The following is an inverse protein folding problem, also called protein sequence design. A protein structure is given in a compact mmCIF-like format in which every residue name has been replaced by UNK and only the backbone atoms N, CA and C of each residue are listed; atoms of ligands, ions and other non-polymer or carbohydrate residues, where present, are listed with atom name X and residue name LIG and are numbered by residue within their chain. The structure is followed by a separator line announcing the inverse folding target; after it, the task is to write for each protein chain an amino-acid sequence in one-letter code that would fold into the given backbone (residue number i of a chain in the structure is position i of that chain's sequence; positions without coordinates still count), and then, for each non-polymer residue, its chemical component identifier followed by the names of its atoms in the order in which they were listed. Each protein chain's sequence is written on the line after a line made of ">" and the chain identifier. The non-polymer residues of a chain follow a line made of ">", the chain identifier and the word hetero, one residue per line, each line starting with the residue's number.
data_IF_362171450203
#
_entry.id   IF_362171450203
#
_cell.length_a   1.000
_cell.length_b   1.000
_cell.length_c   1.000
_cell.angle_alpha   90.00
_cell.angle_beta   90.00
_cell.angle_gamma   90.00
#
_symmetry.space_group_name_H-M   'P 1'
#
loop_
_entity.id
_entity.type
_entity.pdbx_description
1 polymer ?
#
# COMPACT_ATOMS: atom_id res chain seq x y z
N UNK A 1 36.89 -1.34 11.86
CA UNK A 1 37.47 -3.05 12.30
C UNK A 1 36.13 -3.15 12.59
N UNK A 2 35.48 -3.11 13.89
CA UNK A 2 34.54 -3.61 14.85
C UNK A 2 33.50 -2.85 14.15
N UNK A 3 33.11 -1.61 14.35
CA UNK A 3 32.56 -0.45 13.81
C UNK A 3 32.11 -0.43 11.87
N UNK A 4 32.92 -1.10 11.73
CA UNK A 4 33.15 -1.49 9.89
C UNK A 4 31.82 -2.60 9.96
N UNK A 5 32.29 -3.87 10.75
CA UNK A 5 31.36 -5.17 10.73
C UNK A 5 29.99 -4.52 10.74
N UNK A 6 29.45 -3.74 12.20
CA UNK A 6 28.56 -3.69 12.54
C UNK A 6 27.41 -2.99 11.28
N UNK A 7 28.47 -1.65 10.78
CA UNK A 7 27.31 -1.70 9.79
C UNK A 7 27.19 -2.18 8.72
N UNK A 8 28.15 -3.09 8.23
CA UNK A 8 28.11 -4.15 7.06
C UNK A 8 27.01 -4.74 7.21
N UNK A 9 26.80 -5.36 8.64
CA UNK A 9 25.34 -6.44 9.27
C UNK A 9 23.93 -5.55 9.10
N UNK A 10 23.85 -4.21 9.45
CA UNK A 10 23.03 -3.30 8.91
C UNK A 10 22.49 -3.07 7.94
N UNK A 11 23.28 -2.77 6.88
CA UNK A 11 23.31 -2.47 5.34
C UNK A 11 22.66 -3.56 5.11
N UNK A 12 22.99 -4.67 5.24
CA UNK A 12 22.17 -5.56 4.54
C UNK A 12 20.75 -6.12 5.23
N UNK A 13 20.23 -5.65 6.28
CA UNK A 13 19.12 -5.38 7.08
C UNK A 13 18.04 -4.24 6.69
N UNK A 14 18.62 -3.48 5.61
CA UNK A 14 18.00 -2.24 5.21
C UNK A 14 17.41 -2.42 3.65
N UNK A 15 17.90 -3.68 3.29
CA UNK A 15 17.19 -4.35 1.74
C UNK A 15 15.58 -4.50 2.07
N UNK A 16 15.11 -5.38 2.83
CA UNK A 16 14.06 -6.47 2.89
C UNK A 16 13.01 -5.79 3.78
N UNK A 17 11.41 -6.12 3.03
CA UNK A 17 10.19 -5.22 3.72
C UNK A 17 10.17 -6.08 5.07
N UNK A 18 9.26 -5.23 5.85
CA UNK A 18 9.07 -5.38 6.87
C UNK A 18 7.35 -5.09 7.02
N UNK A 19 6.88 -5.42 8.22
CA UNK A 19 5.66 -4.86 9.06
C UNK A 19 5.75 -3.41 9.77
N UNK A 20 4.96 -2.39 9.20
CA UNK A 20 4.73 -1.56 9.39
C UNK A 20 5.47 -0.93 8.28
N UNK A 21 6.46 -0.96 7.12
CA UNK A 21 6.73 -0.72 6.12
C UNK A 21 5.38 -0.02 5.40
N UNK A 22 6.15 1.14 4.81
CA UNK A 22 4.84 2.24 3.89
C UNK A 22 5.16 1.64 2.19
N UNK A 23 4.28 1.06 1.48
CA UNK A 23 4.86 0.76 0.05
C UNK A 23 3.69 1.19 -0.61
N UNK A 24 4.15 0.90 -2.01
CA UNK A 24 3.36 1.23 -3.35
C UNK A 24 3.16 0.36 -3.77
N UNK A 25 2.10 -0.03 -4.25
CA UNK A 25 1.73 -1.20 -5.71
C UNK A 25 1.73 -0.63 -6.91
N UNK A 26 2.83 -0.88 -7.61
CA UNK A 26 3.32 -0.05 -8.94
C UNK A 26 2.68 -1.15 -9.95
N UNK A 27 2.62 -1.05 -10.94
CA UNK A 27 2.08 -2.03 -12.23
C UNK A 27 1.96 -1.42 -13.58
N UNK A 28 2.15 -2.02 -14.77
CA UNK A 28 1.91 -1.84 -16.00
C UNK A 28 1.24 -2.39 -16.55
N UNK A 29 -0.68 -1.79 -16.73
CA UNK A 29 -1.61 -2.80 -16.82
C UNK A 29 -1.20 -3.38 -18.11
N UNK A 30 -2.02 -4.52 -18.38
CA UNK A 30 -1.55 -5.84 -19.53
C UNK A 30 -2.29 -4.24 -21.22
N UNK A 31 -3.12 -3.41 -21.09
CA UNK A 31 -3.48 -2.80 -21.88
C UNK A 31 -2.79 -1.20 -21.98
N UNK A 32 -1.89 -0.83 -21.46
CA UNK A 32 -1.05 0.02 -21.22
C UNK A 32 0.36 0.00 -21.23
N UNK A 33 0.62 0.95 -21.58
CA UNK A 33 2.29 1.29 -21.49
C UNK A 33 2.48 2.34 -19.89
N UNK A 34 1.94 2.91 -19.54
CA UNK A 34 1.81 3.49 -18.50
C UNK A 34 2.27 2.81 -16.97
N UNK A 35 2.86 3.31 -16.27
CA UNK A 35 3.34 2.61 -14.81
C UNK A 35 2.54 3.53 -14.31
N UNK A 36 1.17 2.91 -13.09
CA UNK A 36 0.39 3.07 -12.61
C UNK A 36 0.40 2.88 -11.05
N UNK A 37 0.21 2.91 -10.35
CA UNK A 37 0.05 2.88 -8.96
C UNK A 37 -1.56 2.52 -8.21
N UNK A 38 -1.57 1.25 -7.65
CA UNK A 38 -2.86 0.97 -6.52
C UNK A 38 -3.01 2.15 -5.71
N UNK A 39 -4.21 3.12 -5.36
CA UNK A 39 -4.73 3.99 -5.07
C UNK A 39 -6.12 3.66 -4.22
N UNK A 40 -6.54 4.72 -4.28
CA UNK A 40 -7.35 4.35 -2.88
C UNK A 40 -8.31 5.57 -2.36
N UNK A 41 -9.45 6.15 -2.72
CA UNK A 41 -9.84 7.58 -1.83
C UNK A 41 -10.61 7.36 -0.44
N UNK A 42 -11.23 5.55 -0.16
CA UNK A 42 -12.38 5.40 0.72
C UNK A 42 -13.75 6.10 0.92
N UNK A 43 -13.69 7.34 1.47
CA UNK A 43 -14.40 8.61 1.59
C UNK A 43 -15.37 8.70 0.29
N UNK A 44 -16.27 8.52 0.06
CA UNK A 44 -17.42 8.86 -1.00
C UNK A 44 -16.93 7.30 -1.94
N UNK A 45 -15.76 7.15 -2.01
CA UNK A 45 -15.70 5.90 -2.88
C UNK A 45 -14.55 5.07 -2.54
N UNK A 46 -15.10 3.53 -1.81
CA UNK A 46 -14.09 2.90 -1.64
C UNK A 46 -13.61 1.79 -2.65
N UNK A 47 -14.05 2.15 -4.08
CA UNK A 47 -13.09 1.48 -5.10
C UNK A 47 -11.53 1.70 -5.19
N UNK A 48 -11.10 0.80 -5.14
CA UNK A 48 -10.01 1.17 -5.50
C UNK A 48 -9.70 1.58 -7.43
N UNK A 49 -8.57 2.09 -7.89
CA UNK A 49 -8.04 2.23 -8.82
C UNK A 49 -6.62 2.65 -9.02
N UNK A 50 -6.23 2.84 -10.30
CA UNK A 50 -4.63 3.09 -10.82
C UNK A 50 -4.42 4.91 -11.02
N UNK A 51 -4.02 5.10 -10.31
CA UNK A 51 -2.94 6.49 -10.63
C UNK A 51 -2.06 6.76 -11.56
N UNK A 52 -1.56 7.45 -12.58
CA UNK A 52 -1.19 7.37 -13.35
C UNK A 52 0.60 8.07 -12.81
N UNK A 53 1.66 7.28 -12.54
CA UNK A 53 2.38 7.88 -12.04
C UNK A 53 3.58 8.10 -13.01
N UNK A 54 3.53 8.07 -14.22
CA UNK A 54 4.11 8.48 -15.45
C UNK A 54 4.55 9.26 -16.13
N UNK A 55 3.32 10.02 -15.27
CA UNK A 55 2.79 11.57 -16.03
C UNK A 55 3.79 12.46 -15.35
N UNK A 56 4.83 13.22 -16.18
CA UNK A 56 5.42 14.29 -16.25
C UNK A 56 5.30 15.36 -15.48
N UNK A 57 3.72 16.27 -16.62
CA UNK A 57 3.07 17.13 -16.56
C UNK A 57 2.17 17.61 -14.94
N UNK A 58 1.87 16.38 -14.89
CA UNK A 58 1.02 16.57 -13.43
C UNK A 58 1.69 15.67 -12.17
N UNK A 59 2.12 16.11 -11.29
CA UNK A 59 2.46 15.84 -9.70
C UNK A 59 1.37 14.31 -9.84
N UNK A 60 1.47 13.02 -9.56
CA UNK A 60 0.68 12.39 -9.19
C UNK A 60 0.44 12.38 -7.82
N UNK A 61 -0.96 12.07 -6.90
CA UNK A 61 -1.56 11.82 -5.87
C UNK A 61 -0.75 10.78 -5.24
N UNK A 62 0.44 10.61 -4.78
CA UNK A 62 0.89 9.60 -4.23
C UNK A 62 0.57 9.60 -2.78
N UNK A 63 0.05 10.41 -2.64
CA UNK A 63 -0.58 10.10 -0.78
C UNK A 63 -1.89 8.66 -0.72
N UNK A 64 -2.69 9.02 -1.66
CA UNK A 64 -3.68 8.14 -1.84
C UNK A 64 -2.96 6.71 -2.28
N UNK A 65 -1.68 6.13 -2.79
CA UNK A 65 -1.45 5.47 -3.60
C UNK A 65 -0.67 4.25 -2.42
N UNK A 66 0.03 4.99 -0.64
CA UNK A 66 0.21 4.31 0.37
C UNK A 66 -0.33 3.41 0.97
N UNK A 67 -0.10 2.19 1.27
CA UNK A 67 -0.17 1.34 1.79
C UNK A 67 0.72 0.76 3.30
N UNK A 68 0.33 0.88 4.12
CA UNK A 68 0.87 0.15 5.28
C UNK A 68 1.45 -1.56 5.46
N UNK A 69 1.91 -2.13 5.06
CA UNK A 69 2.31 -3.54 5.73
C UNK A 69 1.78 -3.51 7.17
N UNK A 70 0.50 -3.83 7.51
CA UNK A 70 0.10 -4.19 8.92
C UNK A 70 0.88 -5.52 9.85
N UNK A 71 -0.18 -6.62 8.82
CA UNK A 71 0.52 -7.95 9.35
C UNK A 71 1.17 -8.78 8.34
N UNK A 72 1.98 -9.59 8.35
CA UNK A 72 2.49 -10.71 7.27
C UNK A 72 2.64 -12.00 8.26
N UNK A 73 1.88 -13.19 7.89
CA UNK A 73 1.68 -14.36 8.94
C UNK A 73 1.27 -15.31 7.63
N UNK A 74 1.88 -16.24 8.04
CA UNK A 74 1.82 -17.81 6.98
C UNK A 74 0.23 -18.09 7.22
N UNK A 75 -0.04 -18.46 5.56
CA UNK A 75 -1.12 -18.94 4.96
C UNK A 75 -2.14 -19.87 6.53
N UNK A 76 -1.45 -20.99 7.34
CA UNK A 76 -1.61 -21.69 8.63
C UNK A 76 -2.12 -20.78 9.68
N UNK A 77 -0.85 -19.85 9.74
CA UNK A 77 -1.21 -19.00 11.21
C UNK A 77 -2.81 -18.51 10.88
N UNK A 78 -2.69 -17.83 9.81
CA UNK A 78 -4.07 -16.75 9.26
C UNK A 78 -5.57 -17.85 9.26
N UNK A 79 -5.40 -19.27 8.85
CA UNK A 79 -6.49 -19.91 9.16
C UNK A 79 -6.96 -20.29 10.64
N UNK A 80 -5.65 -20.60 11.35
CA UNK A 80 -6.11 -20.65 12.63
C UNK A 80 -7.13 -18.86 13.34
N UNK A 81 -6.10 -17.80 12.91
CA UNK A 81 -6.51 -16.74 13.70
C UNK A 81 -8.10 -16.65 13.13
N UNK A 82 -8.30 -16.73 11.79
CA UNK A 82 -9.67 -16.20 10.87
C UNK A 82 -10.96 -17.39 11.47
N UNK A 83 -10.72 -18.40 12.42
CA UNK A 83 -11.69 -19.48 12.63
C UNK A 83 -11.37 -19.27 14.38
N UNK A 84 -10.70 -18.44 15.32
CA UNK A 84 -10.87 -18.24 16.69
C UNK A 84 -10.93 -17.25 16.28
N UNK A 85 -11.30 -15.67 15.61
CA UNK A 85 -12.19 -14.79 15.72
C UNK A 85 -13.52 -15.41 16.01
N UNK A 86 -14.28 -16.31 15.54
CA UNK A 86 -15.11 -16.15 15.73
C UNK A 86 -16.02 -17.07 17.19
N UNK A 87 -14.83 -17.01 18.08
CA UNK A 87 -15.34 -17.57 19.40
C UNK A 87 -14.99 -16.54 20.38
N UNK A 88 -14.09 -15.56 20.29
CA UNK A 88 -13.80 -14.74 21.45
C UNK A 88 -13.17 -13.26 21.07
N UNK A 89 -13.42 -12.25 21.32
CA UNK A 89 -12.37 -11.08 20.71
C UNK A 89 -10.76 -11.17 21.77
N UNK A 90 -10.05 -12.57 20.93
CA UNK A 90 -8.47 -12.52 21.49
C UNK A 90 -7.77 -11.19 20.98
N UNK A 91 -7.36 -10.39 21.63
CA UNK A 91 -6.25 -9.40 21.82
C UNK A 91 -5.00 -9.76 21.77
N UNK A 92 -4.73 -11.01 20.59
CA UNK A 92 -3.48 -11.06 20.29
C UNK A 92 -2.56 -10.77 19.62
N UNK A 93 -2.72 -9.13 19.77
CA UNK A 93 -1.97 -7.69 19.46
C UNK A 93 -1.64 -7.17 20.57
N UNK A 94 -1.16 -8.22 21.89
CA UNK A 94 -0.36 -8.12 23.29
C UNK A 94 1.16 -8.83 22.80
N UNK A 95 1.76 -8.34 21.39
CA UNK A 95 2.88 -8.27 21.23
C UNK A 95 3.81 -7.38 21.05
N UNK A 96 4.20 -6.33 21.60
CA UNK A 96 5.19 -4.62 21.21
C UNK A 96 5.16 -5.12 19.75
N UNK A 97 5.21 -3.73 18.88
CA UNK A 97 5.60 -3.75 17.58
C UNK A 97 6.56 -4.79 17.14
N UNK A 98 6.44 -5.48 16.31
CA UNK A 98 7.42 -6.58 15.78
C UNK A 98 7.76 -5.85 14.32
N UNK A 99 8.49 -5.85 13.98
CA UNK A 99 9.34 -5.46 12.42
C UNK A 99 9.29 -6.94 11.58
N UNK A 100 8.20 -7.53 11.68
CA UNK A 100 9.00 -9.08 11.03
C UNK A 100 9.23 -8.87 9.50
N UNK A 101 10.46 -9.82 9.14
CA UNK A 101 10.43 -9.62 7.72
C UNK A 101 9.66 -10.42 6.71
N UNK A 102 8.97 -9.27 5.95
CA UNK A 102 7.85 -10.43 4.83
C UNK A 102 8.58 -11.55 4.27
N UNK A 103 7.78 -12.62 3.98
CA UNK A 103 8.47 -13.63 3.34
C UNK A 103 7.27 -13.72 2.27
N UNK A 104 8.21 -14.37 1.10
CA UNK A 104 6.93 -15.25 -0.11
C UNK A 104 6.18 -16.16 0.36
N UNK A 105 4.88 -16.11 0.29
CA UNK A 105 4.04 -17.01 0.28
C UNK A 105 3.36 -17.13 1.82
N UNK A 106 3.76 -15.82 2.68
CA UNK A 106 3.07 -15.05 3.48
C UNK A 106 1.43 -14.57 2.87
N UNK A 107 0.67 -14.47 4.46
CA UNK A 107 -0.62 -13.80 3.47
C UNK A 107 0.15 -12.35 4.30
N UNK A 108 -0.46 -11.35 3.63
CA UNK A 108 -0.62 -10.04 4.39
C UNK A 108 -1.92 -8.81 4.14
N UNK A 109 -1.51 -8.37 5.22
CA UNK A 109 -3.09 -7.31 5.56
C UNK A 109 -2.56 -5.72 5.06
N UNK A 110 -2.84 -5.25 3.90
CA UNK A 110 -2.54 -3.92 3.52
C UNK A 110 -3.49 -2.76 3.82
N UNK A 111 -3.18 -2.02 4.86
CA UNK A 111 -4.02 -0.69 5.65
C UNK A 111 -3.44 0.30 4.93
N UNK A 112 -4.48 1.16 3.72
CA UNK A 112 -4.28 2.26 3.40
C UNK A 112 -3.90 3.26 4.37
N UNK A 113 -2.91 4.21 3.83
CA UNK A 113 -2.51 5.29 4.81
C UNK A 113 -3.38 6.19 5.28
N UNK A 114 -3.68 6.74 4.39
CA UNK A 114 -5.00 8.25 4.32
C UNK A 114 -6.41 7.53 5.17
N UNK A 115 -6.93 6.76 4.77
CA UNK A 115 -7.97 6.54 5.54
C UNK A 115 -8.43 5.78 6.66
N UNK A 116 -6.94 4.48 6.88
CA UNK A 116 -7.10 3.17 7.63
C UNK A 116 -7.84 2.34 7.51
N UNK A 117 -8.26 2.35 6.55
CA UNK A 117 -9.47 1.11 5.69
C UNK A 117 -7.96 0.23 5.22
N UNK A 118 -8.55 -0.97 5.09
CA UNK A 118 -8.07 -2.31 4.57
C UNK A 118 -8.29 -2.89 2.98
N UNK A 119 -7.09 -2.79 2.00
CA UNK A 119 -7.30 -3.85 0.89
C UNK A 119 -7.89 -4.78 1.03
N UNK A 120 -9.44 -4.94 0.54
CA UNK A 120 -10.19 -5.95 0.01
C UNK A 120 -10.93 -6.08 -1.17
N UNK A 121 -10.85 -7.93 -1.70
CA UNK A 121 -11.30 -8.21 -2.13
C UNK A 121 -12.61 -7.85 -1.96
N UNK A 122 -13.88 -7.61 -2.43
CA UNK A 122 -15.40 -7.34 -2.57
C UNK A 122 -16.06 -8.69 -2.71
N UNK A 123 -17.15 -8.84 -2.43
CA UNK A 123 -18.01 -9.89 -2.83
C UNK A 123 -19.19 -9.22 -4.70
N UNK A 124 -19.26 -8.19 -4.57
CA UNK A 124 -19.12 -7.26 -5.67
C UNK A 124 -18.76 -7.33 -7.06
N UNK A 125 -19.44 -7.57 -8.72
CA UNK A 125 -18.73 -6.86 -9.76
C UNK A 125 -19.07 -6.59 -10.19
N UNK A 126 -18.55 -5.31 -11.10
CA UNK A 126 -18.97 -4.22 -11.55
C UNK A 126 -17.90 -4.07 -13.09
N UNK A 127 -17.23 -5.19 -13.45
CA UNK A 127 -16.31 -5.23 -14.38
C UNK A 127 -17.08 -6.25 -15.31
N UNK A 128 -16.50 -6.16 -16.83
CA UNK A 128 -16.82 -6.99 -17.60
C UNK A 128 -16.38 -8.57 -17.71
N UNK A 129 -15.63 -8.57 -16.83
CA UNK A 129 -15.56 -9.84 -16.45
C UNK A 129 -16.09 -10.17 -15.59
N UNK A 130 -17.30 -11.27 -15.69
CA UNK A 130 -18.48 -12.05 -14.88
C UNK A 130 -17.80 -12.61 -13.70
N UNK A 131 -16.44 -12.95 -13.85
CA UNK A 131 -15.58 -14.32 -12.52
C UNK A 131 -14.82 -13.37 -11.72
N UNK A 132 -14.58 -12.17 -12.56
CA UNK A 132 -13.93 -10.97 -11.34
C UNK A 132 -14.65 -10.48 -10.41
N UNK A 133 -14.07 -9.93 -9.17
CA UNK A 133 -14.53 -9.56 -8.22
C UNK A 133 -14.08 -8.08 -8.19
N UNK A 134 -14.41 -6.96 -7.45
CA UNK A 134 -14.20 -5.48 -7.37
C UNK A 134 -13.22 -5.40 -6.24
N UNK A 135 -12.16 -5.04 -6.54
CA UNK A 135 -11.38 -4.51 -5.48
C UNK A 135 -11.42 -3.10 -4.42
N UNK A 136 -11.34 -2.91 -3.35
CA UNK A 136 -11.79 -1.26 -2.76
C UNK A 136 -11.16 -1.69 -1.33
N UNK A 137 -11.80 -0.72 -0.24
CA UNK A 137 -11.23 -0.56 1.30
C UNK A 137 -12.03 -1.32 2.02
N UNK A 138 -11.99 -1.39 2.85
CA UNK A 138 -12.78 -2.33 4.08
C UNK A 138 -12.15 -1.73 5.55
N UNK A 139 -13.34 -1.14 6.36
CA UNK A 139 -12.68 -0.79 7.56
C UNK A 139 -12.15 -1.36 8.52
N UNK A 140 -12.88 -2.46 8.33
CA UNK A 140 -12.55 -3.97 9.49
C UNK A 140 -11.78 -5.02 8.93
N UNK A 141 -10.59 -5.28 9.36
CA UNK A 141 -9.84 -6.52 8.68
C UNK A 141 -10.53 -7.97 8.76
N UNK A 142 -11.91 -7.77 9.12
CA UNK A 142 -12.51 -9.53 9.86
C UNK A 142 -12.59 -9.69 8.20
N UNK A 143 -12.46 -11.79 8.58
CA UNK A 143 -12.51 -12.46 7.93
C UNK A 143 -11.36 -12.45 6.69
N UNK A 144 -11.30 -13.25 6.05
CA UNK A 144 -10.03 -13.55 4.72
C UNK A 144 -9.88 -12.24 3.33
N UNK A 145 -11.41 -11.28 3.35
CA UNK A 145 -11.34 -10.36 2.27
C UNK A 145 -10.42 -9.73 2.16
N UNK A 146 -9.84 -9.18 3.48
CA UNK A 146 -8.30 -8.34 3.35
C UNK A 146 -7.11 -8.36 2.81
N UNK A 147 -7.04 -9.93 3.28
CA UNK A 147 -6.10 -10.92 2.95
C UNK A 147 -5.22 -10.91 1.51
N UNK A 148 -4.42 -11.37 1.24
CA UNK A 148 -3.73 -11.57 0.58
C UNK A 148 -2.51 -12.37 0.11
N UNK A 149 -2.21 -13.27 -0.70
CA UNK A 149 -0.84 -14.13 -0.45
C UNK A 149 -0.04 -13.13 -1.30
N UNK A 150 1.46 -13.33 -0.94
CA UNK A 150 2.26 -12.61 -1.97
C UNK A 150 3.19 -13.84 -2.21
N UNK A 151 2.85 -13.92 -3.93
CA UNK A 151 4.27 -14.62 -4.29
C UNK A 151 5.09 -14.16 -5.12
N UNK A 152 6.27 -14.96 -5.46
CA UNK A 152 7.30 -14.43 -6.84
C UNK A 152 6.65 -14.54 -7.63
N UNK A 153 7.40 -13.17 -8.89
CA UNK A 153 6.53 -13.01 -9.89
C UNK A 153 7.62 -14.06 -11.21
N UNK A 154 8.68 -14.41 -10.51
CA UNK A 154 9.68 -15.10 -11.19
C UNK A 154 10.31 -16.08 -10.96
N UNK A 155 10.93 -17.22 -11.58
CA UNK A 155 11.93 -18.20 -10.90
C UNK A 155 12.54 -17.46 -10.05
N UNK A 156 13.32 -16.82 -9.94
CA UNK A 156 14.67 -16.25 -9.34
C UNK A 156 14.17 -15.96 -7.77
N UNK A 157 13.16 -16.55 -7.38
CA UNK A 157 13.00 -16.20 -6.28
C UNK A 157 12.25 -17.40 -5.67
N UNK A 158 11.90 -17.86 -4.41
CA UNK A 158 11.31 -18.73 -4.04
C UNK A 158 10.40 -18.21 -2.50
N UNK A 159 8.99 -19.52 -2.36
CA UNK A 159 8.29 -19.20 -1.17
C UNK A 159 9.04 -19.68 0.14
N UNK A 160 8.81 -18.86 0.79
CA UNK A 160 9.44 -18.52 2.22
C UNK A 160 10.99 -17.80 2.25
N UNK A 161 11.36 -17.64 1.12
CA UNK A 161 12.40 -16.27 0.64
C UNK A 161 11.97 -15.10 1.03
N UNK A 162 12.99 -14.08 2.16
CA UNK A 162 13.21 -13.22 2.13
C UNK A 162 12.39 -11.90 0.87
N UNK A 163 11.35 -10.95 1.34
CA UNK A 163 10.98 -10.23 -0.09
C UNK A 163 11.66 -8.85 0.18
N UNK A 164 12.45 -8.59 -1.14
CA UNK A 164 13.50 -7.37 -0.87
C UNK A 164 12.07 -6.08 -1.64
N UNK A 165 12.87 -4.90 -1.80
CA UNK A 165 12.78 -3.58 -2.23
C UNK A 165 12.66 -3.94 -3.86
N UNK A 166 11.57 -3.58 -4.42
CA UNK A 166 11.35 -3.22 -5.50
C UNK A 166 11.22 -4.80 -6.23
N UNK A 167 11.29 -5.55 -5.26
CA UNK A 167 11.08 -7.45 -5.88
C UNK A 167 9.61 -6.88 -6.90
N UNK A 168 9.30 -7.69 -7.63
CA UNK A 168 8.18 -8.28 -8.58
C UNK A 168 7.24 -9.01 -8.06
N UNK A 169 6.05 -8.86 -8.08
CA UNK A 169 5.19 -9.99 -7.02
C UNK A 169 4.20 -10.07 -7.59
N UNK A 170 3.48 -11.26 -7.41
CA UNK A 170 2.04 -11.88 -7.58
C UNK A 170 1.02 -11.54 -6.17
N UNK A 171 0.08 -10.69 -6.10
CA UNK A 171 -0.75 -10.83 -5.09
C UNK A 171 -2.02 -11.94 -5.72
N UNK A 172 -2.58 -12.87 -4.80
CA UNK A 172 -3.53 -13.33 -4.54
C UNK A 172 -4.27 -13.42 -3.55
N UNK A 173 -5.62 -13.41 -3.71
CA UNK A 173 -6.88 -12.72 -2.61
C UNK A 173 -6.78 -14.52 -1.86
N UNK A 174 -6.82 -13.99 -0.56
CA UNK A 174 -7.12 -15.69 0.39
C UNK A 174 -8.98 -15.63 -0.17
N UNK A 175 -9.59 -14.73 0.32
CA UNK A 175 -11.11 -15.18 0.13
C UNK A 175 -11.32 -15.17 -1.59
N UNK A 176 -11.36 -14.62 -2.73
CA UNK A 176 -11.70 -15.47 -3.68
C UNK A 176 -10.47 -16.46 -5.00
N UNK A 177 -9.47 -16.88 -4.16
CA UNK A 177 -8.54 -17.33 -4.90
C UNK A 177 -8.03 -16.31 -6.46
N UNK A 178 -8.05 -15.49 -6.06
CA UNK A 178 -7.67 -14.31 -7.58
C UNK A 178 -6.89 -13.48 -7.46
N UNK A 179 -5.92 -13.26 -8.61
CA UNK A 179 -4.85 -12.73 -8.51
C UNK A 179 -5.30 -10.74 -8.75
N UNK A 180 -4.58 -10.27 -7.86
CA UNK A 180 -5.29 -8.69 -8.07
C UNK A 180 -4.51 -8.57 -9.58
N UNK A 181 -5.41 -8.15 -10.22
CA UNK A 181 -4.71 -7.30 -11.06
C UNK A 181 -5.67 -6.07 -11.89
N UNK A 182 -4.93 -5.65 -12.80
CA UNK A 182 -4.94 -4.27 -13.00
C UNK A 182 -5.61 -4.29 -14.65
N UNK A 183 -6.18 -3.26 -14.97
CA UNK A 183 -6.85 -3.02 -16.58
C UNK A 183 -6.65 -1.47 -16.69
N UNK A 184 -7.03 -1.22 -17.62
CA UNK A 184 -7.54 0.14 -18.29
C UNK A 184 -8.77 0.03 -19.31
N UNK A 185 -9.68 0.94 -18.92
CA UNK A 185 -11.12 1.19 -19.43
C UNK A 185 -10.76 2.08 -20.89
N UNK A 186 -11.58 1.79 -21.85
CA UNK A 186 -11.55 2.60 -22.93
C UNK A 186 -11.12 4.31 -22.62
N UNK A 187 -11.39 4.91 -21.90
CA UNK A 187 -10.95 6.27 -21.59
C UNK A 187 -9.33 6.22 -20.68
N UNK A 188 -8.74 5.33 -20.85
CA UNK A 188 -6.97 4.89 -20.39
C UNK A 188 -7.38 5.14 -18.63
N UNK A 189 -8.57 5.19 -18.17
CA UNK A 189 -8.69 4.95 -16.82
C UNK A 189 -8.29 3.98 -16.22
N UNK A 190 -7.20 3.77 -15.40
CA UNK A 190 -6.89 2.20 -14.93
C UNK A 190 -8.16 1.90 -13.92
N UNK A 191 -8.06 0.60 -13.66
CA UNK A 191 -8.81 0.20 -13.05
C UNK A 191 -8.31 -1.45 -12.56
N UNK A 192 -8.85 -1.83 -11.21
CA UNK A 192 -8.30 -2.59 -10.84
C UNK A 192 -9.22 -3.95 -10.13
N UNK A 193 -9.51 -5.54 -10.10
CA UNK A 193 -10.11 -6.21 -10.03
C UNK A 193 -9.54 -7.52 -9.02
N UNK A 194 -9.90 -8.28 -8.75
CA UNK A 194 -9.64 -9.38 -8.24
C UNK A 194 -10.19 -10.66 -9.49
N UNK A 195 -9.13 -11.47 -10.61
CA UNK A 195 -9.13 -12.05 -11.68
C UNK A 195 -8.42 -13.32 -11.66
N UNK A 196 -8.58 -13.97 -12.68
CA UNK A 196 -7.96 -15.14 -13.20
C UNK A 196 -6.82 -14.86 -13.99
N UNK A 197 -6.65 -13.64 -14.42
CA UNK A 197 -5.75 -13.13 -14.98
C UNK A 197 -4.66 -12.37 -14.19
N UNK A 198 -3.35 -13.13 -14.71
CA UNK A 198 -2.26 -12.80 -13.54
C UNK A 198 -1.96 -11.12 -13.99
N UNK A 199 -1.35 -10.27 -12.80
CA UNK A 199 -0.43 -8.89 -12.93
C UNK A 199 0.68 -9.41 -12.10
N UNK A 200 1.67 -8.54 -12.65
CA UNK A 200 2.37 -8.42 -12.00
C UNK A 200 2.67 -6.90 -11.48
N UNK A 201 3.11 -6.84 -9.86
CA UNK A 201 3.26 -5.76 -9.08
C UNK A 201 4.95 -5.39 -8.92
N UNK A 202 5.05 -4.47 -9.06
CA UNK A 202 6.67 -4.08 -8.29
C UNK A 202 5.96 -3.57 -6.49
N UNK A 203 6.64 -3.91 -5.65
CA UNK A 203 6.46 -3.38 -4.57
C UNK A 203 7.71 -2.15 -4.30
N UNK A 204 7.32 -0.79 -4.43
CA UNK A 204 7.89 0.64 -3.91
C UNK A 204 8.21 0.73 -2.70
N UNK A 205 9.25 0.42 -2.23
CA UNK A 205 9.28 1.35 -0.52
C UNK A 205 9.11 3.00 -0.43
N UNK A 206 8.18 3.36 0.38
CA UNK A 206 7.87 4.82 0.35
C UNK A 206 8.30 5.66 1.78
N UNK A 207 8.22 4.91 2.93
CA UNK A 207 8.48 4.98 3.78
C UNK A 207 9.02 3.83 5.00
N UNK A 208 10.25 3.60 5.44
CA UNK A 208 10.14 2.29 6.81
C UNK A 208 9.48 2.81 8.02
N UNK A 209 8.67 1.69 8.53
CA UNK A 209 8.36 2.10 9.79
C UNK A 209 9.01 2.25 10.78
N UNK A 210 10.21 0.93 10.42
CA UNK A 210 11.45 1.24 11.83
C UNK A 210 11.94 2.43 12.15
N UNK A 211 11.76 3.03 10.88
CA UNK A 211 12.52 4.03 10.93
C UNK A 211 12.01 5.53 11.74
N UNK A 212 10.55 5.48 11.44
CA UNK A 212 9.50 6.22 11.39
C UNK A 212 9.52 6.12 13.15
N UNK A 213 9.65 4.56 13.89
CA UNK A 213 9.63 4.34 15.59
C UNK A 213 11.45 4.83 15.97
N UNK A 214 12.40 4.44 15.20
CA UNK A 214 13.66 4.90 15.81
C UNK A 214 13.85 6.34 16.12
N UNK A 215 13.00 7.39 14.95
CA UNK A 215 13.60 8.71 14.97
C UNK A 215 12.45 9.63 15.63
N UNK A 216 12.19 9.65 16.42
CA UNK A 216 11.13 10.50 16.93
C UNK A 216 11.15 11.78 17.12
N UNK A 217 10.25 12.51 16.39
CA UNK A 217 10.68 14.12 15.68
C UNK A 217 11.34 14.53 14.46
N UNK A 218 11.90 13.75 14.26
CA UNK A 218 12.38 13.74 12.25
C UNK A 218 10.72 13.90 11.62
N UNK A 219 11.18 15.19 10.57
CA UNK A 219 10.26 15.53 9.63
C UNK A 219 10.57 14.30 8.34
N UNK A 220 9.42 13.54 8.31
CA UNK A 220 9.64 12.68 6.59
C UNK A 220 8.94 12.92 5.70
N UNK A 221 9.43 12.96 4.68
CA UNK A 221 8.83 13.00 3.00
C UNK A 221 6.72 12.52 3.17
N UNK A 222 6.39 13.01 3.15
CA UNK A 222 4.75 13.18 2.88
C UNK A 222 4.27 13.44 3.90
N UNK A 223 4.97 14.12 5.24
CA UNK A 223 4.00 14.43 6.54
C UNK A 223 3.83 15.84 5.84
N UNK A 224 2.28 16.05 6.44
CA UNK A 224 1.89 17.32 6.63
C UNK A 224 1.91 18.41 8.06
N UNK A 225 2.57 19.63 7.42
CA UNK A 225 3.62 20.29 8.10
C UNK A 225 3.03 21.84 8.19
N UNK A 226 3.30 22.43 9.44
CA UNK A 226 2.91 23.99 9.43
C UNK A 226 4.03 24.14 9.50
N UNK A 227 4.63 25.70 9.04
CA UNK A 227 5.54 25.98 8.71
C UNK A 227 5.74 27.75 9.60
N UNK A 228 6.36 27.60 10.49
CA UNK A 228 6.38 28.45 11.45
C UNK A 228 7.22 29.88 11.15
N UNK A 229 7.01 30.92 11.54
CA UNK A 229 8.28 32.46 11.46
C UNK A 229 9.06 32.66 12.78
N UNK A 230 9.91 31.66 12.86
CA UNK A 230 10.82 32.31 14.32
C UNK A 230 10.14 31.74 15.56
N UNK A 231 10.12 32.55 16.81
CA UNK A 231 9.59 31.86 17.65
C UNK A 231 7.82 32.91 17.89
N UNK A 232 7.49 33.52 16.68
CA UNK A 232 6.13 34.16 16.54
C UNK A 232 5.33 32.99 16.41
N UNK A 233 3.90 33.62 16.74
CA UNK A 233 2.67 32.76 16.56
C UNK A 233 2.18 33.02 14.70
N UNK A 234 3.30 33.58 14.39
CA UNK A 234 2.92 33.31 12.43
C UNK A 234 3.54 32.25 11.64
N UNK A 235 2.07 31.97 10.78
CA UNK A 235 2.57 30.75 10.03
C UNK A 235 2.20 30.95 8.62
N UNK A 236 3.07 30.52 7.36
CA UNK A 236 2.79 30.38 6.16
C UNK A 236 1.21 29.94 5.91
N UNK A 237 0.21 30.57 5.57
CA UNK A 237 -1.13 29.81 5.00
C UNK A 237 -1.28 30.74 3.81
N UNK A 238 -2.13 30.18 2.65
CA UNK A 238 -3.30 30.44 2.10
C UNK A 238 -3.65 31.73 2.16
N UNK A 239 -4.34 32.49 1.43
CA UNK A 239 -5.24 34.01 1.60
C UNK A 239 -6.74 33.14 1.11
N UNK A 240 -7.37 33.59 2.35
CA UNK A 240 -8.94 32.78 2.02
C UNK A 240 -9.39 33.31 0.46
N UNK A 241 -10.43 32.55 0.09
CA UNK A 241 -10.86 33.37 -1.13
C UNK A 241 -11.69 34.58 -1.29
N UNK A 242 -12.03 35.05 -0.27
CA UNK A 242 -12.46 36.57 -0.14
C UNK A 242 -11.37 37.51 -0.12
N UNK A 243 -10.09 37.00 -0.52
CA UNK A 243 -9.27 38.17 -0.18
C UNK A 243 -8.20 38.06 -1.86
N UNK A 244 -8.81 37.01 -2.36
CA UNK A 244 -7.79 37.11 -3.69
C UNK A 244 -8.40 38.23 -4.77
N UNK A 245 -7.84 38.70 -5.36
CA UNK A 245 -8.08 40.05 -6.19
C UNK A 245 -7.68 39.50 -6.94
N UNK A 246 -8.68 39.42 -8.32
CA UNK A 246 -8.82 39.06 -8.99
C UNK A 246 -8.18 40.06 -10.42
N UNK A 247 -7.19 39.68 -10.91
CA UNK A 247 -6.14 40.45 -11.48
C UNK A 247 -7.04 40.89 -12.75
N UNK A 248 -7.61 41.45 -13.34
CA UNK A 248 -8.65 41.68 -14.82
C UNK A 248 -6.84 41.65 -15.47
N UNK A 249 -6.71 40.57 -16.44
CA UNK A 249 -6.10 40.77 -17.80
C UNK A 249 -7.26 40.95 -18.85
N UNK A 250 -6.95 42.74 -18.46
CA UNK A 250 -7.61 43.15 -19.83
C UNK A 250 -6.56 44.03 -20.19
N UNK A 251 -5.93 44.01 -21.21
CA UNK A 251 -4.72 44.15 -21.86
C UNK A 251 -4.86 43.88 -23.73
#
# INVERSE_FOLDING_TARGET
>A
MADEQMMGAEANDIQFLRTEDHICLSCVPVSSVKRMALSGEAFGNRMCYLEDISNEACCPDVASCVFALEQAVSVRALQEMVNTTSTEQSSANQGGQTFRTLLYGHAVLLRHYRSQMYLSCLSTSTSNDKLAFDVGLKEDAQGESCWWTIHPASKQRSEGEKVRFNDDVILVSVFSERYLHAYTTTNDRGRVNASFRQQVWSLVPISSGVARVKNPGFVLGGDVLRLMHGNMDHCITALPPSELQVVDDSG
#
